data_IF_666196817100
#
_entry.id   IF_666196817100
#
_cell.length_a   1.000
_cell.length_b   1.000
_cell.length_c   1.000
_cell.angle_alpha   90.00
_cell.angle_beta   90.00
_cell.angle_gamma   90.00
#
_symmetry.space_group_name_H-M   'P 1'
#
loop_
_entity.id
_entity.type
_entity.pdbx_description
1 polymer ?
#
# COMPACT_ATOMS: atom_id res chain seq x y z
N UNK A 1 0.31 41.97 12.74
CA UNK A 1 0.16 40.58 14.15
C UNK A 1 -0.96 39.65 13.92
N UNK A 2 -0.20 38.37 13.55
CA UNK A 2 -1.60 38.15 12.96
C UNK A 2 -2.47 37.15 14.33
N UNK A 3 -3.88 37.40 14.18
CA UNK A 3 -4.77 36.44 15.11
C UNK A 3 -4.86 34.94 14.67
N UNK A 4 -4.10 34.48 15.63
CA UNK A 4 -4.51 32.60 15.25
C UNK A 4 -5.84 32.05 16.05
N UNK A 5 -6.37 31.86 15.19
CA UNK A 5 -7.94 31.65 15.85
C UNK A 5 -7.77 30.06 16.19
N UNK A 6 -8.18 30.33 17.16
CA UNK A 6 -8.36 29.10 17.88
C UNK A 6 -9.51 28.27 17.39
N UNK A 7 -9.07 27.44 17.24
CA UNK A 7 -10.04 26.38 16.72
C UNK A 7 -10.48 25.87 18.24
N UNK A 8 -12.06 26.59 18.74
CA UNK A 8 -12.72 25.54 19.32
C UNK A 8 -13.09 24.49 19.09
N UNK A 9 -12.81 23.65 20.43
CA UNK A 9 -12.60 21.75 20.30
C UNK A 9 -14.34 21.68 20.80
N UNK A 10 -14.77 20.72 19.85
CA UNK A 10 -16.20 20.84 20.91
C UNK A 10 -16.37 20.18 22.19
N UNK A 11 -17.29 20.57 23.08
CA UNK A 11 -17.24 20.99 24.60
C UNK A 11 -17.54 19.04 25.12
N UNK A 12 -17.03 18.47 24.64
CA UNK A 12 -18.20 16.86 24.76
C UNK A 12 -17.43 15.75 24.89
N UNK A 13 -15.89 15.09 25.04
CA UNK A 13 -15.67 13.99 24.75
C UNK A 13 -14.41 13.67 25.49
N UNK A 14 -14.01 14.25 26.69
CA UNK A 14 -12.91 13.61 27.87
C UNK A 14 -11.44 13.40 27.36
N UNK A 15 -11.04 12.59 28.42
CA UNK A 15 -9.57 12.39 27.96
C UNK A 15 -9.62 10.97 26.91
N UNK A 16 -11.10 10.32 26.39
CA UNK A 16 -10.83 9.75 25.61
C UNK A 16 -10.63 9.99 24.18
N UNK A 17 -11.17 11.22 23.75
CA UNK A 17 -10.90 11.81 22.04
C UNK A 17 -9.23 12.37 22.29
N UNK A 18 -9.23 12.90 23.37
CA UNK A 18 -7.42 13.18 23.75
C UNK A 18 -6.74 12.60 23.06
N UNK A 19 -6.69 10.78 23.12
CA UNK A 19 -6.01 10.00 22.63
C UNK A 19 -6.22 9.31 21.62
N UNK A 20 -7.63 10.36 20.71
CA UNK A 20 -7.81 9.69 19.07
C UNK A 20 -8.21 8.65 19.55
N UNK A 21 -9.23 7.74 20.52
CA UNK A 21 -9.68 6.78 21.00
C UNK A 21 -11.47 6.83 20.05
N UNK A 22 -11.64 5.47 19.36
CA UNK A 22 -13.34 5.52 18.78
C UNK A 22 -13.21 3.82 19.11
N UNK A 23 -14.63 3.48 19.38
CA UNK A 23 -15.19 2.16 19.56
C UNK A 23 -14.78 1.69 17.90
N UNK A 24 -14.26 0.06 17.57
CA UNK A 24 -14.54 -0.15 16.90
C UNK A 24 -16.08 -1.27 17.11
N UNK A 25 -16.54 -0.53 15.68
CA UNK A 25 -18.06 -1.65 15.45
C UNK A 25 -17.60 -2.96 15.00
N UNK A 26 -18.40 -3.50 15.40
CA UNK A 26 -19.24 -5.07 14.80
C UNK A 26 -18.22 -6.22 16.53
N UNK A 27 -18.13 -5.45 17.15
CA UNK A 27 -17.69 -6.11 18.67
C UNK A 27 -18.96 -5.39 20.20
N UNK A 28 -19.91 -6.39 20.21
CA UNK A 28 -20.53 -6.35 21.31
C UNK A 28 -19.95 -6.20 22.42
N UNK A 29 -19.13 -6.75 22.96
CA UNK A 29 -17.80 -6.27 23.90
C UNK A 29 -17.16 -4.79 23.98
N UNK A 30 -17.19 -4.39 22.24
CA UNK A 30 -16.13 -2.93 22.39
C UNK A 30 -17.39 -1.56 22.46
N UNK A 31 -18.26 -1.71 22.55
CA UNK A 31 -19.43 -1.19 23.01
C UNK A 31 -19.82 -0.92 24.85
N UNK A 32 -19.61 -1.92 25.27
CA UNK A 32 -19.65 -2.02 26.62
C UNK A 32 -19.05 -1.32 27.28
N UNK A 33 -17.01 -2.30 26.67
CA UNK A 33 -15.96 -1.44 26.98
C UNK A 33 -16.24 -0.54 27.27
N UNK A 34 -16.17 0.78 26.19
CA UNK A 34 -16.14 2.20 25.85
C UNK A 34 -17.06 2.55 27.10
N UNK A 35 -18.29 2.32 27.14
CA UNK A 35 -18.93 2.51 28.31
C UNK A 35 -18.08 3.12 29.65
N UNK A 36 -17.78 1.47 30.10
CA UNK A 36 -17.17 1.39 31.13
C UNK A 36 -15.61 1.89 31.49
N UNK A 37 -15.13 2.27 30.11
CA UNK A 37 -13.87 3.23 30.41
C UNK A 37 -14.24 4.88 30.25
N UNK A 38 -14.94 5.13 29.51
CA UNK A 38 -15.57 6.38 29.76
C UNK A 38 -16.09 7.23 31.11
N UNK A 39 -16.39 6.26 31.47
CA UNK A 39 -16.93 6.10 33.57
C UNK A 39 -16.41 6.43 34.34
N UNK A 40 -14.61 5.79 33.85
CA UNK A 40 -13.43 5.76 34.91
C UNK A 40 -12.43 6.12 34.62
N UNK A 41 -12.17 7.87 34.44
CA UNK A 41 -10.99 8.38 33.46
C UNK A 41 -9.89 7.65 34.12
N UNK A 42 -8.82 7.98 33.26
CA UNK A 42 -7.12 7.19 33.95
C UNK A 42 -6.66 8.25 34.80
N UNK A 43 -6.65 7.99 36.41
CA UNK A 43 -5.77 8.93 37.31
C UNK A 43 -4.18 9.05 36.92
N UNK A 44 -3.55 7.86 36.13
CA UNK A 44 -2.34 7.62 35.30
C UNK A 44 -2.44 7.05 34.53
N UNK A 45 -1.05 6.92 33.37
CA UNK A 45 -0.65 5.99 32.87
C UNK A 45 0.58 5.56 33.72
N UNK A 46 1.06 4.29 33.50
CA UNK A 46 2.41 3.64 33.94
C UNK A 46 3.22 3.01 32.76
N UNK A 47 4.39 3.45 32.69
CA UNK A 47 5.20 2.91 31.65
C UNK A 47 5.50 1.54 32.14
N UNK A 48 5.19 0.41 30.87
CA UNK A 48 6.00 -1.14 31.47
C UNK A 48 7.40 -0.99 31.64
N UNK A 49 7.84 -0.29 31.05
CA UNK A 49 10.19 0.25 31.42
C UNK A 49 9.95 1.44 31.89
N UNK A 50 10.15 1.16 33.23
CA UNK A 50 10.87 2.34 34.50
C UNK A 50 9.62 2.43 35.18
N UNK A 51 8.20 2.07 35.28
CA UNK A 51 7.36 2.01 36.58
C UNK A 51 6.86 3.89 36.70
N UNK A 52 7.54 4.79 36.51
CA UNK A 52 7.03 6.02 36.34
C UNK A 52 5.63 6.53 35.84
N UNK A 53 4.78 7.33 36.81
CA UNK A 53 3.47 7.70 36.20
C UNK A 53 3.98 8.85 35.43
N UNK A 54 3.04 8.75 33.99
CA UNK A 54 2.69 9.53 33.17
C UNK A 54 1.32 10.15 32.90
N UNK A 55 1.57 11.98 33.03
CA UNK A 55 -0.17 12.22 32.16
C UNK A 55 -0.25 12.21 31.10
N UNK A 56 -1.99 12.08 30.79
CA UNK A 56 -2.64 12.37 29.67
C UNK A 56 -1.47 13.22 28.59
N UNK A 57 -1.36 14.46 28.60
CA UNK A 57 -0.66 14.55 27.71
C UNK A 57 0.77 14.01 27.43
N UNK A 58 1.43 13.56 28.31
CA UNK A 58 2.78 12.76 27.99
C UNK A 58 2.36 11.14 27.06
N UNK A 59 0.90 10.76 27.38
CA UNK A 59 0.68 9.90 26.70
C UNK A 59 0.23 10.06 25.44
N UNK A 60 -0.60 11.16 25.20
CA UNK A 60 -0.68 11.63 23.48
C UNK A 60 0.33 11.79 22.97
N UNK A 61 1.22 13.03 23.74
CA UNK A 61 2.40 13.42 23.14
C UNK A 61 3.42 11.49 22.18
N UNK A 62 3.18 10.72 23.10
CA UNK A 62 3.46 9.31 22.18
C UNK A 62 3.26 8.70 21.10
N UNK A 63 1.77 8.75 21.82
CA UNK A 63 0.53 8.41 20.61
C UNK A 63 1.13 9.30 19.13
N UNK A 64 1.16 10.68 19.14
CA UNK A 64 1.44 11.20 17.97
C UNK A 64 2.87 11.09 17.24
N UNK A 65 3.96 11.16 18.71
CA UNK A 65 5.25 10.79 18.04
C UNK A 65 5.59 8.90 17.39
N UNK A 66 4.72 8.35 17.87
CA UNK A 66 4.44 6.93 16.98
C UNK A 66 3.78 7.08 15.96
N UNK A 67 2.76 7.73 15.88
CA UNK A 67 1.51 7.67 14.28
C UNK A 67 2.51 8.95 13.26
N UNK A 68 3.45 9.63 13.88
CA UNK A 68 4.30 9.83 13.01
C UNK A 68 5.75 9.65 12.41
N UNK A 69 6.06 8.32 13.55
CA UNK A 69 7.03 7.84 13.18
C UNK A 69 6.35 6.09 12.16
N UNK A 70 5.59 5.90 12.14
CA UNK A 70 4.68 4.87 11.51
C UNK A 70 4.44 5.72 9.80
N UNK A 71 4.12 6.93 10.19
CA UNK A 71 3.98 7.25 8.48
C UNK A 71 5.19 7.56 7.85
N UNK A 72 6.28 7.71 8.61
CA UNK A 72 7.43 8.04 7.99
C UNK A 72 8.13 6.64 7.60
N UNK A 73 8.03 5.62 8.39
CA UNK A 73 8.72 4.42 7.97
C UNK A 73 7.35 3.97 7.09
N UNK A 74 6.34 4.15 6.40
CA UNK A 74 5.20 3.91 5.10
C UNK A 74 5.88 4.55 4.35
N UNK A 75 5.88 6.33 4.53
CA UNK A 75 6.84 6.48 3.22
C UNK A 75 7.66 5.78 2.58
N UNK A 76 8.80 6.03 3.43
CA UNK A 76 10.27 5.36 3.16
C UNK A 76 9.88 3.82 2.76
N UNK A 77 9.23 3.06 3.26
CA UNK A 77 9.10 1.72 2.61
C UNK A 77 8.30 1.96 1.43
N UNK A 78 7.50 2.93 0.78
CA UNK A 78 6.65 3.17 -0.24
C UNK A 78 7.65 3.91 -1.33
N UNK A 79 9.14 4.68 -1.10
CA UNK A 79 10.29 5.22 -1.90
C UNK A 79 10.98 3.39 -2.05
N UNK A 80 11.33 2.82 -1.10
CA UNK A 80 12.05 1.34 -0.94
C UNK A 80 11.50 0.46 -2.36
N UNK A 81 10.07 0.25 -2.41
CA UNK A 81 9.33 -0.55 -2.55
C UNK A 81 9.29 0.13 -4.20
N UNK A 82 8.96 1.59 -4.73
CA UNK A 82 8.88 2.29 -5.77
C UNK A 82 10.77 2.43 -6.64
N UNK A 83 11.91 1.95 -5.79
CA UNK A 83 12.66 2.12 -6.57
C UNK A 83 13.42 0.16 -6.80
N UNK A 84 12.73 -0.22 -5.98
CA UNK A 84 13.35 -1.62 -6.41
C UNK A 84 11.94 -2.44 -7.15
N UNK A 85 10.81 -1.80 -7.21
CA UNK A 85 9.90 -2.34 -8.31
C UNK A 85 10.46 -1.48 -9.94
N UNK A 86 10.31 -0.26 -10.07
CA UNK A 86 11.56 0.09 -11.38
C UNK A 86 12.96 -0.66 -11.68
N UNK A 87 13.78 -0.92 -10.78
CA UNK A 87 14.73 -1.77 -11.10
C UNK A 87 14.27 -3.23 -12.27
N UNK A 88 13.14 -4.11 -10.98
CA UNK A 88 12.94 -4.92 -11.62
C UNK A 88 12.14 -4.75 -12.98
N UNK A 89 11.68 -3.54 -13.28
CA UNK A 89 10.84 -3.08 -14.19
C UNK A 89 11.92 -2.95 -15.33
N UNK A 90 13.17 -1.92 -14.90
CA UNK A 90 14.25 -2.06 -15.96
C UNK A 90 15.13 -3.29 -16.62
N UNK A 91 15.54 -4.22 -15.37
CA UNK A 91 16.31 -5.12 -15.46
C UNK A 91 15.51 -6.05 -16.21
N UNK A 92 14.26 -5.94 -16.91
CA UNK A 92 13.44 -7.01 -17.51
C UNK A 92 14.28 -7.23 -18.96
N UNK A 93 14.82 -5.44 -19.32
CA UNK A 93 14.84 -5.68 -20.55
C UNK A 93 16.63 -5.71 -20.59
N UNK A 94 17.31 -6.31 -19.67
CA UNK A 94 19.17 -6.49 -19.86
C UNK A 94 19.23 -8.30 -19.14
N UNK A 95 18.03 -8.92 -19.72
CA UNK A 95 18.24 -10.09 -19.31
C UNK A 95 18.75 -10.89 -20.67
N UNK A 96 19.42 -12.20 -20.74
CA UNK A 96 19.75 -12.43 -21.51
C UNK A 96 18.82 -12.94 -23.02
N UNK A 97 18.00 -13.42 -22.34
CA UNK A 97 16.81 -13.77 -23.15
C UNK A 97 15.58 -12.44 -23.82
N UNK A 98 15.70 -11.26 -23.45
CA UNK A 98 14.86 -10.27 -23.57
C UNK A 98 14.36 -9.79 -24.19
N UNK A 99 15.32 -9.68 -25.73
CA UNK A 99 15.22 -10.02 -26.96
C UNK A 99 14.46 -11.43 -27.33
N UNK A 100 14.21 -12.39 -26.90
CA UNK A 100 13.45 -13.76 -27.50
C UNK A 100 12.38 -13.63 -27.68
N UNK A 101 11.91 -13.77 -28.93
CA UNK A 101 10.34 -13.84 -29.20
C UNK A 101 9.65 -14.65 -28.33
N UNK A 102 8.80 -14.62 -27.72
CA UNK A 102 8.26 -15.94 -27.11
C UNK A 102 7.04 -16.57 -27.86
N UNK A 103 7.16 -17.62 -28.27
CA UNK A 103 6.62 -18.63 -29.16
C UNK A 103 5.35 -19.53 -28.96
N UNK A 104 5.29 -19.32 -27.65
CA UNK A 104 3.49 -19.94 -27.32
C UNK A 104 3.15 -19.24 -26.06
N UNK A 105 2.10 -20.02 -25.47
CA UNK A 105 1.62 -19.14 -24.87
C UNK A 105 0.27 -17.86 -25.05
N UNK A 106 0.05 -17.14 -23.74
CA UNK A 106 -0.59 -16.54 -24.54
C UNK A 106 -0.02 -14.54 -24.63
N UNK A 107 1.38 -14.89 -24.47
CA UNK A 107 2.08 -13.74 -24.86
C UNK A 107 3.10 -13.92 -25.72
N UNK A 108 2.72 -15.12 -26.46
CA UNK A 108 3.04 -15.52 -27.58
C UNK A 108 3.10 -14.28 -28.84
N UNK A 109 4.28 -13.77 -29.65
CA UNK A 109 4.93 -12.78 -30.71
C UNK A 109 5.52 -11.96 -29.81
N UNK A 110 5.41 -11.48 -28.66
CA UNK A 110 5.84 -10.46 -27.74
C UNK A 110 7.10 -11.01 -27.06
N UNK A 111 7.98 -9.84 -27.48
CA UNK A 111 8.91 -10.38 -26.49
C UNK A 111 9.05 -10.27 -24.95
N UNK A 112 10.51 -11.56 -24.53
CA UNK A 112 10.11 -11.44 -23.25
C UNK A 112 10.34 -10.86 -22.18
N UNK A 113 11.82 -9.51 -22.80
CA UNK A 113 12.12 -8.70 -21.87
C UNK A 113 10.57 -7.25 -21.60
N UNK A 114 9.61 -7.52 -23.21
CA UNK A 114 8.61 -6.75 -23.33
C UNK A 114 7.74 -6.89 -22.53
N UNK A 115 6.96 -8.68 -22.61
CA UNK A 115 6.43 -9.20 -21.78
C UNK A 115 6.59 -8.93 -19.95
N UNK A 116 7.48 -9.21 -19.90
CA UNK A 116 8.15 -9.44 -18.25
C UNK A 116 7.79 -8.11 -17.80
N UNK A 117 8.12 -6.81 -18.66
CA UNK A 117 7.87 -5.34 -18.42
C UNK A 117 6.42 -5.06 -18.33
N UNK A 118 5.56 -5.62 -18.96
CA UNK A 118 4.49 -5.01 -18.74
C UNK A 118 3.80 -6.28 -17.94
N UNK A 119 4.11 -6.76 -17.52
CA UNK A 119 3.61 -7.78 -16.11
C UNK A 119 3.72 -6.48 -14.85
N UNK A 120 4.76 -6.25 -14.84
CA UNK A 120 5.18 -5.22 -13.43
C UNK A 120 4.20 -4.31 -13.66
N UNK A 121 4.55 -3.29 -15.10
CA UNK A 121 3.52 -2.34 -15.33
C UNK A 121 2.30 -2.66 -14.46
N UNK A 122 1.29 -3.56 -15.22
CA UNK A 122 0.34 -3.95 -14.87
C UNK A 122 -0.21 -4.45 -13.35
N UNK A 123 0.66 -5.23 -12.94
CA UNK A 123 0.66 -5.54 -11.28
C UNK A 123 0.69 -4.34 -10.52
N UNK A 124 1.44 -3.48 -11.14
CA UNK A 124 1.68 -1.91 -10.27
C UNK A 124 0.54 -1.08 -10.22
N UNK A 125 -0.11 -0.77 -11.71
CA UNK A 125 -0.63 0.37 -12.25
C UNK A 125 -2.22 -0.16 -12.13
N UNK A 126 -2.31 -1.07 -12.60
CA UNK A 126 -3.98 -2.34 -12.38
C UNK A 126 -4.25 -3.11 -11.63
N UNK A 127 -3.98 -2.92 -10.34
CA UNK A 127 -4.28 -4.09 -9.40
C UNK A 127 -5.44 -4.64 -9.16
N UNK A 128 -6.54 -3.67 -9.59
CA UNK A 128 -8.29 -4.09 -9.73
C UNK A 128 -8.19 -4.72 -10.85
N UNK A 129 -7.89 -4.47 -11.81
CA UNK A 129 -8.51 -4.51 -13.47
C UNK A 129 -8.50 -6.50 -13.80
N UNK A 130 -8.45 -7.24 -12.94
CA UNK A 130 -8.40 -8.20 -13.52
C UNK A 130 -8.76 -9.62 -12.77
N UNK A 131 -7.78 -9.11 -11.50
CA UNK A 131 -7.88 -10.52 -10.05
C UNK A 131 -8.22 -9.18 -8.72
N UNK A 132 -8.41 -9.96 -7.52
CA UNK A 132 -8.67 -9.24 -6.32
C UNK A 132 -7.18 -8.90 -5.92
N UNK A 133 -6.67 -7.83 -5.18
CA UNK A 133 -5.21 -7.90 -5.31
C UNK A 133 -4.71 -8.44 -4.01
N UNK A 134 -5.94 -9.24 -2.81
CA UNK A 134 -5.74 -9.98 -1.68
C UNK A 134 -5.75 -11.43 -2.32
N UNK A 135 -5.64 -11.64 -3.89
CA UNK A 135 -6.23 -13.27 -4.27
C UNK A 135 -4.67 -14.03 -4.23
N UNK A 136 -4.88 -15.19 -3.67
CA UNK A 136 -3.85 -16.47 -3.48
C UNK A 136 -3.25 -16.18 -5.52
N UNK A 137 -3.97 -16.17 -6.25
CA UNK A 137 -3.77 -16.38 -7.55
C UNK A 137 -2.87 -15.13 -7.92
N UNK A 138 -2.90 -13.74 -7.62
CA UNK A 138 -1.88 -12.88 -7.65
C UNK A 138 -0.51 -12.58 -6.79
N UNK A 139 -1.08 -13.90 -5.88
CA UNK A 139 0.98 -13.94 -5.29
C UNK A 139 1.50 -15.11 -5.83
N UNK A 140 0.56 -16.23 -6.50
CA UNK A 140 1.32 -17.19 -7.09
C UNK A 140 2.18 -16.35 -8.72
N UNK A 141 1.40 -15.35 -9.18
CA UNK A 141 1.51 -14.84 -10.66
C UNK A 141 2.95 -13.81 -10.33
N UNK A 142 2.81 -12.84 -9.04
CA UNK A 142 4.43 -12.36 -8.71
C UNK A 142 5.10 -13.03 -8.28
N UNK A 143 4.99 -14.24 -7.71
CA UNK A 143 6.05 -15.13 -7.45
C UNK A 143 6.83 -15.84 -8.73
N UNK A 144 5.66 -16.01 -9.83
CA UNK A 144 6.42 -17.00 -10.60
C UNK A 144 7.00 -15.48 -11.58
N UNK A 145 6.47 -14.23 -12.08
CA UNK A 145 7.53 -13.01 -12.66
C UNK A 145 8.70 -12.82 -11.63
N UNK A 146 8.64 -12.54 -10.45
CA UNK A 146 9.89 -12.81 -9.75
C UNK A 146 10.70 -14.03 -10.15
N UNK A 147 10.65 -15.16 -9.95
CA UNK A 147 11.38 -16.35 -10.67
C UNK A 147 11.94 -16.05 -12.25
N UNK A 148 11.24 -15.38 -12.83
CA UNK A 148 11.51 -15.19 -14.45
C UNK A 148 10.76 -15.60 -15.65
N UNK A 149 9.50 -16.19 -14.91
CA UNK A 149 8.42 -16.91 -15.65
C UNK A 149 7.72 -15.76 -15.71
N UNK A 150 7.22 -16.44 -16.81
CA UNK A 150 5.83 -15.22 -17.95
C UNK A 150 4.67 -15.65 -17.12
N UNK A 151 3.84 -14.80 -16.33
CA UNK A 151 2.62 -15.14 -16.00
C UNK A 151 1.24 -15.43 -17.07
N UNK A 152 0.86 -16.58 -17.44
CA UNK A 152 -0.02 -16.82 -18.22
C UNK A 152 -1.92 -16.15 -17.79
N UNK A 153 -1.70 -15.84 -16.29
CA UNK A 153 -3.01 -15.86 -15.71
C UNK A 153 -3.54 -13.83 -15.83
N UNK A 154 -4.68 -13.99 -15.74
CA UNK A 154 -5.68 -12.50 -15.40
C UNK A 154 -5.68 -11.51 -16.33
N UNK A 155 -5.56 -11.86 -17.80
CA UNK A 155 -5.98 -10.76 -19.26
C UNK A 155 -5.30 -9.88 -19.02
N UNK A 156 -3.96 -10.36 -18.46
CA UNK A 156 -2.67 -9.18 -18.37
C UNK A 156 -2.20 -9.32 -19.86
N UNK A 157 -2.00 -10.60 -20.75
CA UNK A 157 -1.24 -10.34 -22.00
C UNK A 157 -2.03 -9.73 -22.86
N UNK A 158 -3.78 -10.30 -22.77
CA UNK A 158 -4.81 -9.66 -23.43
C UNK A 158 -4.58 -7.65 -23.72
N UNK A 159 -4.88 -7.40 -22.09
CA UNK A 159 -4.26 -6.03 -21.49
C UNK A 159 -3.05 -5.43 -22.78
N UNK A 160 -1.76 -5.86 -22.20
CA UNK A 160 -0.84 -5.33 -23.09
C UNK A 160 -0.96 -5.20 -24.52
N UNK A 161 -1.41 -6.69 -25.12
CA UNK A 161 -1.46 -6.13 -26.30
C UNK A 161 -2.34 -5.37 -27.31
N UNK A 162 -3.86 -5.41 -26.40
CA UNK A 162 -4.80 -4.08 -26.32
C UNK A 162 -3.75 -2.54 -26.71
N UNK A 163 -3.01 -2.02 -25.38
CA UNK A 163 -1.83 -1.40 -25.55
C UNK A 163 -0.78 -1.45 -26.38
N UNK A 164 -0.25 -2.32 -26.89
CA UNK A 164 0.68 -2.46 -27.64
C UNK A 164 -0.43 -2.35 -28.98
N UNK A 165 -0.81 -2.49 -29.73
CA UNK A 165 -1.86 -2.27 -30.51
C UNK A 165 -2.07 -0.33 -30.83
N UNK A 166 -2.11 0.10 -29.55
CA UNK A 166 -2.80 1.36 -29.88
C UNK A 166 -1.12 2.12 -30.21
N UNK A 167 -0.23 1.44 -30.08
CA UNK A 167 1.13 1.97 -30.06
C UNK A 167 1.95 2.17 -28.85
N UNK A 168 1.53 1.97 -27.49
CA UNK A 168 2.17 2.01 -26.17
C UNK A 168 3.14 0.73 -26.11
N UNK A 169 4.29 0.90 -25.76
CA UNK A 169 5.68 0.03 -25.12
C UNK A 169 5.32 0.28 -23.73
N UNK A 170 5.88 -0.48 -23.50
CA UNK A 170 6.16 -0.79 -21.72
C UNK A 170 6.38 0.49 -21.20
N UNK A 171 7.02 0.63 -21.41
CA UNK A 171 8.08 2.25 -21.15
C UNK A 171 7.22 3.50 -21.05
N UNK A 172 6.87 3.72 -22.27
CA UNK A 172 6.08 5.02 -22.26
C UNK A 172 4.49 5.06 -21.95
N UNK A 173 4.16 2.90 -21.58
CA UNK A 173 3.09 3.12 -20.07
C UNK A 173 3.23 3.76 -19.15
N UNK A 174 4.64 3.41 -18.40
CA UNK A 174 5.10 3.85 -16.93
C UNK A 174 4.83 4.71 -17.08
N UNK A 175 5.70 5.55 -17.70
CA UNK A 175 6.00 7.11 -18.10
C UNK A 175 4.61 8.02 -17.92
N UNK A 176 3.72 7.80 -18.94
CA UNK A 176 2.57 7.95 -18.75
C UNK A 176 1.85 7.82 -17.15
N UNK A 177 1.72 6.70 -16.20
CA UNK A 177 1.18 6.40 -15.22
C UNK A 177 1.77 7.62 -14.20
N UNK A 178 2.90 7.86 -14.29
CA UNK A 178 4.09 8.66 -13.17
C UNK A 178 3.76 9.99 -13.68
N UNK A 179 3.47 10.48 -14.55
CA UNK A 179 3.26 11.68 -14.79
C UNK A 179 2.07 12.13 -14.71
N UNK A 180 0.91 11.16 -14.93
CA UNK A 180 -0.34 11.44 -14.20
C UNK A 180 -0.66 11.10 -13.17
N UNK A 181 0.83 11.06 -12.07
CA UNK A 181 0.79 10.79 -10.52
C UNK A 181 -0.68 9.30 -9.90
N UNK A 182 -0.69 8.27 -11.31
CA UNK A 182 -1.46 7.48 -10.68
C UNK A 182 -1.15 6.64 -9.72
N UNK A 183 -1.84 6.23 -8.71
CA UNK A 183 -1.70 5.52 -7.33
C UNK A 183 -0.96 3.71 -7.93
N UNK A 184 -0.23 3.61 -7.13
CA UNK A 184 0.44 2.28 -7.65
C UNK A 184 0.01 1.69 -6.56
N UNK A 185 0.18 0.17 -6.64
CA UNK A 185 -0.34 -0.71 -5.84
C UNK A 185 0.26 -0.65 -4.48
N UNK A 186 -0.45 -0.78 -3.48
CA UNK A 186 0.14 -0.90 -2.09
C UNK A 186 -0.51 -2.04 -1.28
N UNK A 187 0.12 -3.14 -1.26
CA UNK A 187 0.00 -4.30 -0.43
C UNK A 187 -0.66 -3.91 1.13
N UNK A 188 -0.32 -3.21 1.95
CA UNK A 188 0.03 -2.94 2.83
C UNK A 188 -2.02 -2.13 3.28
N UNK A 189 -2.48 -1.89 2.11
CA UNK A 189 -3.78 -1.32 2.05
C UNK A 189 -4.49 -2.27 1.70
N UNK A 190 -4.44 -3.36 1.61
CA UNK A 190 -5.24 -4.78 1.17
C UNK A 190 -5.85 -5.24 2.38
N UNK A 191 -7.07 -5.53 2.46
CA UNK A 191 -7.77 -6.20 3.58
C UNK A 191 -7.66 -7.72 3.27
N UNK A 192 -7.17 -8.18 4.15
CA UNK A 192 -6.92 -9.96 3.75
C UNK A 192 -8.47 -10.59 3.96
N UNK A 193 -9.12 -11.24 3.20
CA UNK A 193 -10.13 -11.87 3.55
C UNK A 193 -10.11 -12.89 4.18
#
# INVERSE_FOLDING_TARGET
MSSTTKRRLPDDDGWWSVLGLRAVADRVMGGLAERVLREHPPIAFVSVVGGAPLSLEQVAAMIEAAAQEREQRRELAAIERREADLAEFEGAFDQPNAGDVVERGRWSGITRGEATAWCWNLFQYEPHGFVHPGSQVREEALATLRSGGLPEVFGYPERARELIEKGMTARCYRQLREELGSPMFDPAGVRRG
#
